data_IF_865080863621
#
_entry.id   IF_865080863621
#
_cell.length_a   1.000
_cell.length_b   1.000
_cell.length_c   1.000
_cell.angle_alpha   90.00
_cell.angle_beta   90.00
_cell.angle_gamma   90.00
#
_symmetry.space_group_name_H-M   'P 1'
#
loop_
_entity.id
_entity.type
_entity.pdbx_description
1 polymer ?
#
# COMPACT_ATOMS: atom_id res chain seq x y z
N UNK A 1 3.47 -11.46 -1.02
CA UNK A 1 2.85 -11.29 -2.19
C UNK A 1 3.60 -12.03 -2.92
N UNK A 2 3.88 -12.46 -4.33
CA UNK A 2 4.03 -13.26 -5.26
C UNK A 2 4.70 -12.09 -6.43
N UNK A 3 5.25 -11.95 -6.72
CA UNK A 3 5.52 -10.46 -8.15
C UNK A 3 4.23 -11.07 -9.44
N UNK A 4 4.58 -12.41 -9.94
CA UNK A 4 3.64 -12.57 -11.23
C UNK A 4 2.42 -13.19 -10.95
N UNK A 5 2.06 -13.06 -9.42
CA UNK A 5 0.34 -13.83 -9.27
C UNK A 5 0.08 -13.06 -8.14
N UNK A 6 0.02 -11.80 -7.87
CA UNK A 6 -0.77 -11.14 -6.63
C UNK A 6 -1.96 -12.31 -5.57
N UNK A 7 -2.52 -12.52 -6.31
CA UNK A 7 -4.16 -13.36 -6.29
C UNK A 7 -3.63 -14.64 -5.38
N UNK A 8 -2.01 -15.39 -5.54
CA UNK A 8 -2.00 -16.42 -5.24
C UNK A 8 -1.30 -16.38 -3.64
N UNK A 9 -1.20 -14.88 -3.32
CA UNK A 9 -0.90 -14.87 -1.83
C UNK A 9 -2.16 -15.33 -1.19
N UNK A 10 -0.97 -16.20 0.60
CA UNK A 10 -1.93 -16.78 1.62
C UNK A 10 -3.53 -16.47 1.93
N UNK A 11 -3.27 -14.92 1.93
CA UNK A 11 -3.79 -13.91 2.76
C UNK A 11 -5.23 -13.45 1.37
N UNK A 12 -4.66 -13.62 -0.10
CA UNK A 12 -4.91 -12.71 -0.95
C UNK A 12 -6.69 -12.39 -1.22
N UNK A 13 -7.48 -13.26 -1.05
CA UNK A 13 -8.73 -12.74 -1.09
C UNK A 13 -9.26 -11.61 0.12
N UNK A 14 -8.66 -11.68 1.18
CA UNK A 14 -8.91 -11.50 2.61
C UNK A 14 -8.44 -9.57 2.11
N UNK A 15 -7.27 -9.79 1.78
CA UNK A 15 -6.74 -8.12 0.85
C UNK A 15 -7.37 -7.86 0.12
N UNK A 16 -7.56 -8.29 -1.13
CA UNK A 16 -8.46 -8.00 -1.69
C UNK A 16 -9.62 -7.48 -1.66
N UNK A 17 -10.21 -8.00 -0.70
CA UNK A 17 -12.06 -7.08 -0.32
C UNK A 17 -12.20 -6.60 0.54
N UNK A 18 -10.83 -5.86 0.83
CA UNK A 18 -10.41 -4.94 1.60
C UNK A 18 -10.06 -3.35 1.22
N UNK A 19 -9.94 -2.53 1.58
CA UNK A 19 -10.33 -1.07 1.13
C UNK A 19 -8.23 -0.73 2.47
N UNK A 20 -7.15 -0.09 1.39
CA UNK A 20 -6.24 0.51 2.05
C UNK A 20 -6.81 1.95 3.46
N UNK A 21 -7.27 2.05 3.07
CA UNK A 21 -8.56 2.69 4.49
C UNK A 21 -8.63 1.86 5.71
N UNK A 22 -9.43 0.63 5.55
CA UNK A 22 -9.72 -0.79 6.21
C UNK A 22 -8.51 -1.10 6.95
N UNK A 23 -7.69 -1.36 5.95
CA UNK A 23 -6.05 -1.84 6.38
C UNK A 23 -5.64 -1.09 7.26
N UNK A 24 -5.78 0.56 7.18
CA UNK A 24 -4.62 1.55 8.52
C UNK A 24 -6.02 1.79 9.15
N UNK A 25 -7.46 1.29 9.40
CA UNK A 25 -8.16 1.90 10.61
C UNK A 25 -7.96 0.50 11.68
N UNK A 26 -7.36 -0.85 10.83
CA UNK A 26 -6.67 -1.92 11.52
C UNK A 26 -5.55 -2.12 12.10
N UNK A 27 -4.59 -1.31 11.67
CA UNK A 27 -2.99 -1.59 12.29
C UNK A 27 -2.48 -0.03 12.33
N UNK A 28 -2.80 1.09 12.13
CA UNK A 28 -2.30 2.16 12.67
C UNK A 28 -3.19 2.50 13.76
N UNK A 29 -3.02 2.94 14.94
CA UNK A 29 -3.46 3.26 16.23
C UNK A 29 -3.19 4.13 16.92
N UNK A 30 -2.21 5.16 15.97
CA UNK A 30 -2.22 6.58 16.37
C UNK A 30 -2.93 7.45 14.89
N UNK A 31 -3.35 8.35 15.37
CA UNK A 31 -3.34 9.50 14.51
C UNK A 31 -2.51 10.24 13.46
N UNK A 32 -1.45 10.08 14.17
CA UNK A 32 -0.43 10.52 13.06
C UNK A 32 0.27 9.50 12.62
N UNK A 33 0.39 8.16 12.46
CA UNK A 33 0.29 6.94 11.97
C UNK A 33 -0.56 6.93 10.49
N UNK A 34 -1.90 6.91 10.96
CA UNK A 34 -2.99 7.11 10.05
C UNK A 34 -3.11 8.28 8.92
N UNK A 35 -2.58 9.41 9.18
CA UNK A 35 -2.28 10.67 8.25
C UNK A 35 -0.87 10.43 7.73
N UNK A 36 -0.13 9.34 7.98
CA UNK A 36 1.20 10.01 7.20
C UNK A 36 1.10 8.39 5.94
N UNK A 37 0.29 7.34 6.33
CA UNK A 37 -0.01 6.41 5.52
C UNK A 37 -1.14 6.44 4.90
N UNK A 38 -2.29 7.15 4.73
CA UNK A 38 -2.91 8.28 3.59
C UNK A 38 -2.25 9.41 2.90
N UNK A 39 -1.29 10.02 3.04
CA UNK A 39 -0.28 10.47 2.55
C UNK A 39 0.29 9.63 1.80
N UNK A 40 1.08 8.44 1.93
CA UNK A 40 1.64 7.43 1.38
C UNK A 40 0.97 7.26 0.22
N UNK A 41 -0.21 6.88 0.42
CA UNK A 41 -1.06 6.21 -0.93
C UNK A 41 -1.72 7.36 -1.72
N UNK A 42 -1.89 8.48 -1.03
CA UNK A 42 -2.31 9.74 -2.60
C UNK A 42 -0.93 9.95 -2.94
N UNK A 43 0.04 10.08 -2.92
CA UNK A 43 1.36 10.31 -3.34
C UNK A 43 1.59 9.52 -4.09
N UNK A 44 1.50 8.23 -4.13
CA UNK A 44 1.94 6.86 -4.72
C UNK A 44 1.45 6.91 -5.97
N UNK A 45 0.01 6.49 -5.97
CA UNK A 45 -1.27 5.78 -6.55
C UNK A 45 -2.62 6.95 -7.16
N UNK A 46 -1.84 8.23 -6.06
CA UNK A 46 -3.37 9.43 -6.76
C UNK A 46 -4.91 9.33 -6.54
N UNK A 47 -4.97 8.41 -5.42
CA UNK A 47 -6.08 7.93 -5.28
C UNK A 47 -6.74 8.00 -3.75
N UNK A 48 -7.43 7.99 -3.37
CA UNK A 48 -8.19 7.92 -1.94
C UNK A 48 -7.70 6.71 -1.59
N UNK A 49 -7.36 6.33 -0.04
CA UNK A 49 -7.23 5.02 0.12
C UNK A 49 -8.77 4.02 0.61
N UNK A 50 -9.86 4.43 0.45
CA UNK A 50 -11.03 4.14 -0.04
C UNK A 50 -11.40 3.93 -1.05
N UNK A 51 -10.65 3.75 -1.98
CA UNK A 51 -10.54 3.40 -3.69
C UNK A 51 -10.22 2.63 -4.21
N UNK A 52 -9.18 1.85 -3.23
CA UNK A 52 -7.45 1.13 -3.53
C UNK A 52 -7.59 -0.15 -2.94
N UNK A 53 -7.75 -1.12 -3.46
CA UNK A 53 -7.29 -2.57 -2.55
C UNK A 53 -5.93 -2.39 -1.84
N UNK A 54 -5.98 -3.41 -0.78
CA UNK A 54 -5.30 -3.66 -0.14
C UNK A 54 -4.25 -4.65 -0.38
N UNK A 55 -4.83 -5.38 -1.27
CA UNK A 55 -3.88 -6.36 -2.14
C UNK A 55 -2.60 -5.73 -2.95
N UNK A 56 -3.90 -5.22 -4.00
CA UNK A 56 -3.44 -4.61 -4.68
C UNK A 56 -2.15 -3.65 -4.35
N UNK A 57 -2.24 -2.46 -3.32
CA UNK A 57 -1.49 -1.88 -2.72
C UNK A 57 0.36 -2.30 -2.18
N UNK A 58 -0.45 -3.28 -1.45
CA UNK A 58 0.78 -4.18 -0.95
C UNK A 58 1.90 -4.44 -2.24
N UNK A 59 1.59 -4.96 -2.76
CA UNK A 59 1.66 -5.60 -4.02
C UNK A 59 2.62 -4.46 -4.82
N UNK A 60 1.65 -3.40 -5.03
CA UNK A 60 2.89 -2.32 -5.79
C UNK A 60 3.75 -2.19 -4.59
N UNK A 61 3.75 -1.42 -4.13
CA UNK A 61 5.42 -1.35 -3.14
C UNK A 61 5.89 -2.50 -2.83
N UNK A 62 5.66 -3.55 -2.78
CA UNK A 62 6.54 -4.93 -3.46
C UNK A 62 7.89 -5.01 -4.19
N UNK A 63 6.77 -4.56 -5.44
CA UNK A 63 7.46 -4.46 -6.90
C UNK A 63 8.21 -2.84 -7.12
N UNK A 64 8.05 -2.13 -5.99
CA UNK A 64 8.82 -1.49 -5.78
C UNK A 64 10.17 -0.85 -5.16
N UNK A 65 10.72 -2.78 -4.85
CA UNK A 65 11.61 -2.56 -3.68
C UNK A 65 11.02 -2.55 -2.24
N UNK A 66 9.80 -2.60 -1.77
CA UNK A 66 9.59 -2.32 -0.66
C UNK A 66 9.22 -0.46 0.12
N UNK A 67 8.94 -0.86 1.34
CA UNK A 67 8.84 0.88 1.84
C UNK A 67 10.02 1.61 1.91
N UNK A 68 11.25 1.28 2.06
CA UNK A 68 12.41 1.82 2.18
C UNK A 68 12.64 2.59 0.89
N UNK A 69 12.48 1.74 -0.39
CA UNK A 69 12.96 2.04 -1.73
C UNK A 69 12.07 3.27 -2.54
N UNK A 70 10.71 2.86 -1.85
CA UNK A 70 9.66 4.04 -2.31
C UNK A 70 9.49 5.09 -2.43
N UNK A 71 10.48 5.25 -0.89
CA UNK A 71 11.17 7.04 -0.17
C UNK A 71 12.10 7.27 -0.47
N UNK A 72 13.25 6.47 -1.44
CA UNK A 72 14.61 7.10 -1.63
C UNK A 72 14.49 7.77 -2.97
N UNK A 73 14.61 8.87 -2.95
CA UNK A 73 15.16 9.48 -4.53
C UNK A 73 16.44 9.19 -4.80
N UNK A 74 17.50 8.60 -4.20
CA UNK A 74 18.27 7.95 -5.23
C UNK A 74 18.08 7.46 -6.68
N UNK A 75 17.86 8.17 -8.06
CA UNK A 75 17.53 7.54 -9.28
C UNK A 75 15.33 8.25 -9.10
N UNK A 76 15.47 8.68 -8.27
CA UNK A 76 13.59 8.65 -8.68
C UNK A 76 13.67 10.24 -8.92
N UNK A 77 13.14 10.46 -10.05
CA UNK A 77 12.86 11.60 -11.24
C UNK A 77 12.95 12.97 -10.58
N UNK A 78 13.73 13.33 -10.39
CA UNK A 78 14.45 14.65 -9.81
C UNK A 78 14.35 15.96 -11.48
#
# INVERSE_FOLDING_TARGET
IPKEAPWRAPHAEEWDKMTMQQLFDKICWTRAARRFATLFVNVNVTSEPYEVSALWFLWYVKQCGGTMRIFSTTNGGQ
#
